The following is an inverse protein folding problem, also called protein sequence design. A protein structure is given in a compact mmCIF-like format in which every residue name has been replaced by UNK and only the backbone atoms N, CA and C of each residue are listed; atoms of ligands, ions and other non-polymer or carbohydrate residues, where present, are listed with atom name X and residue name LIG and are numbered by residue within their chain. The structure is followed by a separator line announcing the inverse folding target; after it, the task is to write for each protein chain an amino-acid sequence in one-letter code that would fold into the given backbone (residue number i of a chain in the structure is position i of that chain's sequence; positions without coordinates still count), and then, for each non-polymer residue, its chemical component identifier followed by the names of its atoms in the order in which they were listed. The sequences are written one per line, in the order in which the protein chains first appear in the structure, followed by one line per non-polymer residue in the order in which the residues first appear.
data_IF_469466038286
#
_entry.id   IF_469466038286
#
_cell.length_a   1.000
_cell.length_b   1.000
_cell.length_c   1.000
_cell.angle_alpha   90.00
_cell.angle_beta   90.00
_cell.angle_gamma   90.00
#
_symmetry.space_group_name_H-M   'P 1'
#
loop_
_entity.id
_entity.type
_entity.pdbx_description
1 polymer ?
#
# COMPACT_ATOMS: atom_id res chain seq x y z
N UNK A 1 -19.05 7.21 5.59
CA UNK A 1 -18.14 8.36 4.67
C UNK A 1 -16.83 6.93 4.94
N UNK A 2 -15.81 7.48 4.36
CA UNK A 2 -14.65 6.33 4.25
C UNK A 2 -13.39 6.33 4.80
N UNK A 3 -12.26 5.58 5.02
CA UNK A 3 -10.82 5.51 5.70
C UNK A 3 -10.05 5.98 4.60
N UNK A 4 -9.08 6.42 4.94
CA UNK A 4 -7.86 6.61 3.84
C UNK A 4 -6.76 5.69 4.82
N UNK A 5 -6.28 4.60 4.40
CA UNK A 5 -5.40 3.77 5.42
C UNK A 5 -3.96 3.97 4.53
N UNK A 6 -3.97 4.80 3.54
CA UNK A 6 -2.28 5.03 3.02
C UNK A 6 -1.93 6.02 2.68
N UNK A 7 -1.25 6.88 3.90
CA UNK A 7 -0.60 8.14 3.61
C UNK A 7 0.90 8.14 4.35
N UNK A 8 1.89 9.18 3.58
CA UNK A 8 2.94 9.59 3.99
C UNK A 8 3.26 10.93 4.30
N UNK A 9 4.00 11.19 5.32
CA UNK A 9 4.48 12.88 5.72
C UNK A 9 6.02 12.63 6.13
N UNK A 10 6.09 13.59 6.38
CA UNK A 10 7.61 14.05 6.61
C UNK A 10 8.75 12.40 7.22
N UNK A 11 7.95 11.67 7.78
CA UNK A 11 8.67 10.49 8.27
C UNK A 11 9.28 9.85 6.73
N UNK A 12 8.34 9.70 6.20
CA UNK A 12 8.95 9.31 4.31
C UNK A 12 9.76 10.26 3.71
N UNK A 13 11.00 9.30 3.19
CA UNK A 13 12.25 9.91 2.70
C UNK A 13 11.55 11.01 1.24
N UNK A 14 10.59 10.63 0.95
CA UNK A 14 9.60 11.26 -0.18
C UNK A 14 8.74 12.16 -0.19
N UNK A 15 8.36 13.07 1.24
CA UNK A 15 7.15 13.51 1.80
C UNK A 15 7.95 14.48 2.50
N UNK A 16 7.48 15.96 2.51
CA UNK A 16 7.68 16.86 3.27
C UNK A 16 6.28 17.57 3.94
N UNK A 17 5.02 16.51 4.31
CA UNK A 17 4.12 16.88 4.38
C UNK A 17 4.39 17.05 6.36
N UNK A 18 3.38 17.85 6.97
CA UNK A 18 3.63 17.63 8.49
C UNK A 18 2.38 16.95 8.72
N UNK A 19 2.64 16.21 9.52
CA UNK A 19 1.37 14.93 10.06
C UNK A 19 0.22 15.43 10.53
N UNK A 20 0.37 16.81 11.00
CA UNK A 20 -0.98 17.64 11.12
C UNK A 20 -2.11 18.39 9.86
N UNK A 21 -0.72 18.63 8.79
CA UNK A 21 -1.25 19.21 7.99
C UNK A 21 -1.97 17.99 7.41
N UNK A 22 -1.55 16.86 7.48
CA UNK A 22 -2.36 15.69 6.65
C UNK A 22 -4.24 15.25 7.43
N UNK A 23 -4.26 15.44 9.03
CA UNK A 23 -4.78 15.16 9.75
C UNK A 23 -5.99 16.04 9.25
N UNK A 24 -5.65 17.51 9.52
CA UNK A 24 -6.53 18.78 8.95
C UNK A 24 -7.16 18.56 7.68
N UNK A 25 -6.75 18.03 6.82
CA UNK A 25 -6.76 17.96 4.99
C UNK A 25 -7.89 16.55 5.45
N UNK A 26 -7.21 15.71 6.32
CA UNK A 26 -8.87 14.48 6.38
C UNK A 26 -9.96 14.65 6.38
N UNK A 27 -9.99 15.81 7.93
CA UNK A 27 -11.20 16.32 8.47
C UNK A 27 -11.67 17.02 7.70
N UNK A 28 -10.96 17.68 6.65
CA UNK A 28 -11.58 18.77 5.61
C UNK A 28 -12.65 18.22 4.69
N UNK A 29 -12.02 17.04 4.13
CA UNK A 29 -12.75 16.02 3.33
C UNK A 29 -13.55 14.99 3.87
N UNK A 30 -13.63 15.15 5.04
CA UNK A 30 -15.11 14.08 5.94
C UNK A 30 -14.60 13.10 6.09
N UNK A 31 -13.24 12.58 6.13
CA UNK A 31 -12.83 11.19 6.42
C UNK A 31 -13.14 10.78 7.77
N UNK A 32 -13.63 9.89 8.15
CA UNK A 32 -14.11 8.89 9.60
C UNK A 32 -12.84 8.88 10.47
N UNK A 33 -11.95 8.35 8.90
CA UNK A 33 -9.93 7.94 9.42
C UNK A 33 -9.32 7.93 8.79
N UNK A 34 -7.78 7.84 9.25
CA UNK A 34 -6.81 8.31 8.42
C UNK A 34 -5.76 7.13 9.54
N UNK A 35 -5.18 6.47 7.97
CA UNK A 35 -3.85 5.66 9.04
C UNK A 35 -2.61 6.07 7.86
N UNK A 36 -1.50 6.39 9.10
CA UNK A 36 -0.38 6.62 8.19
C UNK A 36 0.62 5.44 8.44
N UNK A 37 1.16 5.22 7.26
CA UNK A 37 2.35 4.13 6.69
C UNK A 37 3.12 4.80 6.25
N UNK A 38 4.14 5.41 6.98
CA UNK A 38 5.51 6.17 6.40
C UNK A 38 6.41 4.68 6.19
N UNK A 39 6.95 5.13 4.83
CA UNK A 39 7.66 4.31 4.83
C UNK A 39 9.24 3.19 5.46
N UNK A 40 9.49 2.35 5.52
CA UNK A 40 10.84 2.00 6.08
C UNK A 40 10.95 0.71 5.08
N UNK A 41 11.99 1.25 4.23
CA UNK A 41 12.71 0.69 3.33
C UNK A 41 13.94 0.50 3.28
N UNK A 42 14.28 -0.15 4.32
CA UNK A 42 16.00 -1.00 4.18
C UNK A 42 16.56 -1.44 2.92
N UNK A 43 17.70 -1.29 3.22
CA UNK A 43 19.18 -1.71 1.76
C UNK A 43 18.29 -0.62 0.00
N UNK A 44 17.54 0.20 0.44
CA UNK A 44 17.02 0.67 -0.91
C UNK A 44 18.26 1.67 -1.37
N UNK A 45 18.16 1.07 -2.94
CA UNK A 45 19.67 1.29 -4.24
C UNK A 45 19.50 3.14 -4.12
N UNK A 46 18.41 4.00 -3.87
CA UNK A 46 18.80 5.21 -4.02
C UNK A 46 19.32 6.18 -3.22
N UNK A 47 19.41 7.55 -3.63
CA UNK A 47 19.92 8.83 -3.01
C UNK A 47 19.13 8.78 -1.74
N UNK A 48 17.63 8.53 -1.25
CA UNK A 48 17.15 8.69 -0.66
C UNK A 48 16.97 7.77 0.55
N UNK A 49 16.71 8.29 2.18
CA UNK A 49 16.41 7.16 3.02
C UNK A 49 15.08 6.98 3.55
N UNK A 50 14.45 5.95 3.58
CA UNK A 50 13.27 5.38 3.94
C UNK A 50 13.06 4.80 4.93
N UNK A 51 13.95 5.48 6.11
CA UNK A 51 14.05 4.85 7.66
C UNK A 51 13.38 5.80 8.63
N UNK A 52 13.14 5.99 9.51
CA UNK A 52 12.57 6.37 10.51
C UNK A 52 12.41 5.90 12.04
N UNK A 53 13.16 6.02 13.37
CA UNK A 53 13.06 5.79 14.58
C UNK A 53 11.76 5.22 14.70
N UNK A 54 11.32 4.55 15.13
CA UNK A 54 10.04 3.71 15.63
C UNK A 54 9.26 4.57 17.04
N UNK A 55 10.53 4.82 17.89
CA UNK A 55 10.14 5.96 19.29
C UNK A 55 9.59 7.26 18.41
N UNK A 56 10.53 8.07 17.67
CA UNK A 56 9.78 9.16 17.18
C UNK A 56 8.38 9.43 16.38
N UNK A 57 8.34 8.28 15.73
CA UNK A 57 7.26 8.45 14.88
C UNK A 57 6.08 8.31 15.95
N UNK A 58 5.86 7.26 17.23
CA UNK A 58 4.84 7.34 17.67
C UNK A 58 4.94 8.41 18.52
N UNK A 59 6.07 8.93 19.49
CA UNK A 59 5.86 10.75 19.95
C UNK A 59 5.69 11.32 19.20
N UNK A 60 5.41 11.19 17.69
CA UNK A 60 5.03 12.56 16.87
C UNK A 60 3.57 12.36 16.91
N UNK A 61 2.71 11.18 16.54
CA UNK A 61 1.71 10.99 15.95
C UNK A 61 0.60 10.44 17.27
N UNK A 62 1.22 9.75 18.28
CA UNK A 62 -0.17 9.65 19.13
C UNK A 62 -0.45 11.15 19.94
N UNK A 63 0.33 11.95 20.21
CA UNK A 63 -0.30 13.29 20.49
C UNK A 63 -1.35 13.95 19.60
N UNK A 64 -0.91 13.83 18.48
CA UNK A 64 -1.75 14.09 17.36
C UNK A 64 -3.48 13.03 17.01
N UNK A 65 -2.99 12.10 17.69
CA UNK A 65 -4.01 11.17 17.49
C UNK A 65 -5.20 11.81 18.86
N UNK A 66 -4.37 11.58 19.83
CA UNK A 66 -5.38 12.65 20.51
C UNK A 66 -5.87 13.77 20.70
N UNK A 67 -5.08 14.47 20.00
CA UNK A 67 -5.65 15.49 19.99
C UNK A 67 -6.74 16.26 19.06
N UNK A 68 -7.02 15.13 17.93
CA UNK A 68 -8.11 15.00 16.78
C UNK A 68 -9.16 14.02 17.18
N UNK A 69 -8.82 13.37 18.23
CA UNK A 69 -9.90 12.16 18.32
C UNK A 69 -10.95 12.23 18.30
N UNK A 70 -11.98 13.50 18.42
CA UNK A 70 -12.88 13.87 18.25
C UNK A 70 -13.78 14.44 17.22
N UNK A 71 -12.91 14.38 16.23
CA UNK A 71 -12.72 15.09 14.59
C UNK A 71 -12.47 13.76 13.71
N UNK A 72 -11.81 13.24 13.89
CA UNK A 72 -11.12 11.96 13.37
C UNK A 72 -10.43 10.80 13.88
N UNK A 73 -10.96 9.89 13.45
CA UNK A 73 -9.67 8.53 14.41
C UNK A 73 -8.01 8.26 13.26
N UNK A 74 -7.27 8.68 13.83
CA UNK A 74 -5.69 8.39 13.46
C UNK A 74 -5.08 7.08 13.95
N UNK A 75 -5.13 6.48 12.89
CA UNK A 75 -4.47 5.45 13.44
C UNK A 75 -2.50 5.42 12.87
N UNK A 76 -2.14 4.49 13.55
CA UNK A 76 -0.21 4.57 13.16
C UNK A 76 0.19 3.64 12.81
N UNK A 77 0.44 3.15 11.82
CA UNK A 77 0.96 2.39 10.54
C UNK A 77 2.38 2.65 10.12
N UNK A 78 2.69 1.22 8.95
CA UNK A 78 4.01 1.05 8.47
C UNK A 78 3.82 0.71 6.98
N UNK A 79 4.42 1.15 6.11
CA UNK A 79 4.41 0.61 5.11
C UNK A 79 5.98 -0.17 4.71
N UNK A 80 6.19 -1.28 4.80
CA UNK A 80 7.64 -2.00 4.59
C UNK A 80 7.55 -2.32 3.07
N UNK A 81 8.92 -2.18 2.52
CA UNK A 81 9.47 -2.40 1.14
C UNK A 81 10.07 -3.63 1.30
N UNK A 82 9.37 -4.80 1.29
CA UNK A 82 9.95 -5.99 1.38
C UNK A 82 10.98 -6.83 0.75
N UNK A 83 11.92 -7.03 0.85
CA UNK A 83 13.01 -7.98 0.23
C UNK A 83 13.58 -9.20 1.19
N UNK A 84 13.47 -10.65 0.37
CA UNK A 84 13.72 -11.64 1.19
C UNK A 84 14.53 -11.54 2.48
N UNK A 85 16.13 -11.30 2.17
CA UNK A 85 16.68 -11.11 3.19
C UNK A 85 17.03 -10.31 3.91
N UNK A 86 15.66 -9.80 4.00
CA UNK A 86 15.37 -8.13 5.06
C UNK A 86 14.60 -9.05 6.29
N UNK A 87 13.97 -9.96 6.12
CA UNK A 87 12.74 -10.63 7.34
C UNK A 87 13.49 -10.44 8.37
N UNK A 88 14.59 -10.59 9.12
CA UNK A 88 14.47 -10.34 10.40
C UNK A 88 14.49 -9.34 11.16
N UNK A 89 15.14 -7.87 9.65
CA UNK A 89 15.30 -6.74 10.45
C UNK A 89 13.85 -6.17 10.53
N UNK A 90 13.07 -6.52 9.84
CA UNK A 90 11.56 -5.92 9.71
C UNK A 90 10.66 -6.49 11.04
N UNK A 91 11.50 -7.97 11.16
CA UNK A 91 10.39 -8.23 12.28
C UNK A 91 11.03 -7.53 13.70
N UNK A 92 12.33 -7.08 14.02
CA UNK A 92 12.81 -6.39 15.02
C UNK A 92 11.66 -5.19 14.74
N UNK A 93 12.37 -4.26 13.89
CA UNK A 93 11.37 -3.04 13.51
C UNK A 93 9.69 -2.92 14.37
N UNK A 94 9.39 -4.01 13.65
CA UNK A 94 7.87 -3.78 14.29
C UNK A 94 7.68 -4.31 15.99
N UNK A 95 8.75 -4.81 16.59
CA UNK A 95 8.75 -4.71 17.85
C UNK A 95 8.77 -3.62 18.45
N UNK A 96 9.20 -2.35 18.11
CA UNK A 96 9.33 -0.93 18.79
C UNK A 96 8.25 -0.15 18.57
N UNK A 97 7.18 -0.67 18.22
CA UNK A 97 6.01 0.16 18.27
C UNK A 97 4.48 -0.96 18.20
N UNK A 98 3.56 -0.24 18.68
CA UNK A 98 1.97 -0.69 18.60
C UNK A 98 1.70 -0.26 17.46
N UNK A 99 1.84 -0.62 15.97
CA UNK A 99 1.64 -0.28 14.87
C UNK A 99 -0.20 -0.92 14.79
N UNK A 100 -1.00 -0.04 13.98
CA UNK A 100 -2.42 -0.46 13.83
C UNK A 100 -2.64 -1.66 12.64
N UNK A 101 -1.68 -0.65 11.66
CA UNK A 101 -1.90 -1.97 10.37
C UNK A 101 0.10 -1.88 9.40
N UNK A 102 -0.08 -2.73 9.37
CA UNK A 102 1.34 -3.02 8.28
C UNK A 102 0.92 -3.62 6.98
N UNK A 103 1.47 -2.43 6.04
CA UNK A 103 1.12 -2.74 4.69
C UNK A 103 2.75 -3.33 4.49
N UNK A 104 2.51 -4.96 3.54
CA UNK A 104 4.14 -4.83 2.94
C UNK A 104 3.64 -4.48 1.48
N UNK A 105 5.62 -4.03 0.59
CA UNK A 105 5.09 -3.36 -0.38
C UNK A 105 6.60 -3.98 -1.31
N UNK A 106 6.40 -3.94 -2.43
CA UNK A 106 7.12 -4.15 -3.16
C UNK A 106 7.96 -2.74 -3.85
N UNK A 107 9.34 -2.31 -3.38
CA UNK A 107 9.80 -0.82 -4.12
C UNK A 107 11.17 -1.14 -4.44
N UNK A 108 11.94 -2.49 -4.29
CA UNK A 108 12.90 -2.94 -4.55
C UNK A 108 12.89 -4.33 -5.02
N UNK A 109 13.19 -4.65 -6.43
CA UNK A 109 13.12 -5.95 -6.98
C UNK A 109 14.89 -6.55 -7.52
N UNK A 110 15.27 -7.21 -6.85
CA UNK A 110 16.82 -7.79 -7.12
C UNK A 110 17.57 -6.67 -6.82
N UNK A 111 17.94 -5.60 -5.82
CA UNK A 111 18.14 -4.48 -5.94
C UNK A 111 18.25 -3.21 -6.74
N UNK A 112 17.27 -3.08 -7.37
CA UNK A 112 16.49 -2.44 -7.98
C UNK A 112 15.12 -1.68 -7.87
N UNK A 113 14.55 -0.46 -7.77
CA UNK A 113 13.23 0.17 -7.72
C UNK A 113 12.91 0.54 -9.26
N UNK A 114 11.79 -0.58 -9.61
CA UNK A 114 11.07 0.09 -10.79
C UNK A 114 10.64 1.45 -11.36
N UNK A 115 10.91 1.92 -10.37
CA UNK A 115 11.24 3.67 -10.33
C UNK A 115 12.24 4.22 -11.30
N UNK A 116 13.36 3.64 -11.98
CA UNK A 116 14.26 3.60 -12.41
C UNK A 116 14.55 2.99 -13.81
N UNK A 117 14.78 3.73 -14.67
CA UNK A 117 15.37 3.34 -16.09
C UNK A 117 15.91 1.77 -15.69
N UNK A 118 16.87 1.82 -15.07
CA UNK A 118 17.91 0.47 -14.83
C UNK A 118 17.21 -0.95 -14.46
N UNK A 119 16.23 -0.57 -14.03
CA UNK A 119 15.51 -1.76 -13.83
C UNK A 119 14.90 -2.56 -15.42
N UNK A 120 14.43 -2.01 -16.17
CA UNK A 120 14.10 -2.29 -17.35
C UNK A 120 15.33 -2.34 -18.45
N UNK A 121 16.57 -2.29 -18.03
CA UNK A 121 17.56 -2.26 -18.74
C UNK A 121 18.12 -4.18 -19.27
N UNK A 122 17.55 -4.24 -20.54
CA UNK A 122 18.02 -4.93 -21.38
C UNK A 122 16.80 -6.34 -21.21
N UNK A 123 15.78 -6.11 -20.59
CA UNK A 123 14.42 -6.77 -20.37
C UNK A 123 13.47 -6.01 -21.63
N UNK A 124 12.34 -7.25 -22.14
CA UNK A 124 11.53 -6.67 -22.88
C UNK A 124 10.39 -6.03 -21.44
N UNK A 125 9.38 -5.25 -21.64
CA UNK A 125 8.24 -4.81 -20.48
C UNK A 125 7.87 -5.86 -20.12
N UNK A 126 7.38 -6.72 -20.88
CA UNK A 126 6.67 -7.89 -20.70
C UNK A 126 7.40 -9.19 -19.17
N UNK A 127 9.04 -9.11 -19.50
CA UNK A 127 9.69 -9.67 -18.33
C UNK A 127 10.00 -8.62 -17.44
N UNK A 128 10.05 -7.61 -17.42
CA UNK A 128 10.31 -6.73 -16.20
C UNK A 128 9.20 -6.41 -15.53
N UNK A 129 7.90 -6.43 -15.79
CA UNK A 129 6.64 -6.86 -15.04
C UNK A 129 6.72 -8.60 -14.54
N UNK A 130 6.60 -9.28 -15.12
CA UNK A 130 6.62 -10.75 -14.59
C UNK A 130 7.88 -10.98 -13.73
N UNK A 131 9.08 -10.48 -13.74
CA UNK A 131 10.22 -10.30 -12.41
C UNK A 131 9.42 -9.17 -10.92
N UNK A 132 8.73 -8.52 -11.87
CA UNK A 132 8.41 -7.74 -10.37
C UNK A 132 6.79 -8.74 -9.78
N UNK A 133 6.45 -9.33 -10.38
CA UNK A 133 5.30 -10.43 -9.70
C UNK A 133 5.39 -11.44 -8.99
N UNK A 134 6.89 -11.90 -9.66
CA UNK A 134 7.99 -12.94 -8.84
C UNK A 134 8.16 -12.59 -7.99
N UNK A 135 8.79 -11.12 -7.74
CA UNK A 135 9.46 -10.76 -6.28
C UNK A 135 8.03 -10.40 -5.29
N UNK A 136 7.20 -10.31 -5.90
CA UNK A 136 5.77 -10.30 -4.82
C UNK A 136 5.64 -11.50 -4.40
N UNK A 137 5.81 -12.91 -4.80
CA UNK A 137 5.30 -14.06 -4.87
C UNK A 137 6.69 -14.54 -3.75
N UNK A 138 7.57 -14.01 -3.88
CA UNK A 138 9.01 -14.47 -3.04
C UNK A 138 8.69 -13.56 -1.75
N UNK A 139 8.40 -12.58 -1.72
CA UNK A 139 7.97 -11.52 -0.17
C UNK A 139 6.88 -12.31 0.25
N UNK A 140 5.91 -12.49 -0.43
CA UNK A 140 4.81 -13.24 0.65
C UNK A 140 4.71 -14.46 0.78
N UNK A 141 5.88 -14.92 0.00
CA UNK A 141 6.24 -16.79 1.17
C UNK A 141 7.34 -16.67 2.07
N UNK A 142 8.05 -15.91 1.50
CA UNK A 142 8.94 -15.43 3.41
C UNK A 142 8.48 -14.99 4.34
N UNK A 143 7.83 -14.04 4.27
CA UNK A 143 7.41 -13.33 5.22
C UNK A 143 6.16 -13.59 5.86
N UNK A 144 5.45 -13.05 7.01
CA UNK A 144 4.18 -13.67 7.62
C UNK A 144 3.82 -12.60 8.82
N UNK A 145 4.65 -10.94 9.09
CA UNK A 145 4.18 -9.82 9.70
C UNK A 145 4.08 -8.91 9.59
N UNK A 146 2.40 -8.59 7.90
CA UNK A 146 1.97 -7.89 7.56
C UNK A 146 0.62 -8.15 7.72
N UNK A 147 -0.54 -7.27 7.19
CA UNK A 147 -1.80 -7.00 7.23
C UNK A 147 -2.11 -7.09 5.92
N UNK A 148 -1.53 -7.01 5.07
CA UNK A 148 -2.26 -6.52 3.57
C UNK A 148 -0.87 -6.21 2.41
N UNK A 149 -0.62 -6.54 1.35
CA UNK A 149 0.04 -6.24 0.23
C UNK A 149 -0.23 -4.92 -0.75
N UNK A 150 0.09 -3.97 -0.65
CA UNK A 150 0.14 -2.38 -1.48
C UNK A 150 -0.24 -2.89 -2.76
N UNK A 151 -0.30 -1.83 -3.69
CA UNK A 151 -0.33 -1.84 -5.05
C UNK A 151 0.04 -2.81 -5.78
N UNK A 152 -0.17 -3.68 -5.42
CA UNK A 152 0.30 -4.89 -6.37
C UNK A 152 0.80 -5.09 -7.48
N UNK A 153 0.39 -3.93 -8.68
CA UNK A 153 0.92 -3.79 -9.82
C UNK A 153 1.62 -2.68 -10.11
N UNK A 154 2.39 -1.95 -8.99
CA UNK A 154 3.20 -0.77 -8.88
C UNK A 154 4.01 0.06 -9.84
N UNK A 155 4.65 -1.18 -10.11
CA UNK A 155 5.93 -1.20 -12.13
C UNK A 155 5.51 -0.48 -13.15
N UNK A 156 3.72 -0.97 -12.88
CA UNK A 156 3.05 -0.22 -14.19
C UNK A 156 2.91 1.02 -14.43
N UNK A 157 3.36 1.85 -13.09
CA UNK A 157 3.80 3.02 -13.04
C UNK A 157 4.69 4.04 -13.99
N UNK A 158 5.45 3.14 -13.64
CA UNK A 158 6.89 2.96 -14.11
C UNK A 158 7.48 2.61 -15.68
N UNK A 159 6.77 1.60 -16.23
CA UNK A 159 7.20 1.02 -17.31
C UNK A 159 7.02 1.75 -18.54
N UNK A 160 7.95 0.69 -19.48
CA UNK A 160 8.37 2.06 -20.68
C UNK A 160 6.92 2.43 -21.40
N UNK A 161 6.06 1.64 -21.46
CA UNK A 161 4.66 1.99 -22.15
C UNK A 161 3.64 2.10 -20.97
N UNK A 162 3.73 1.94 -19.37
CA UNK A 162 2.72 1.81 -18.52
C UNK A 162 1.99 0.74 -18.51
N UNK A 163 0.72 1.25 -18.58
CA UNK A 163 -0.68 0.13 -18.55
C UNK A 163 -1.05 0.08 -20.02
N UNK A 164 -0.58 0.65 -21.17
CA UNK A 164 -1.00 0.15 -22.64
C UNK A 164 -0.60 -1.35 -22.76
N UNK A 165 0.27 -2.03 -22.53
CA UNK A 165 0.09 -3.28 -22.73
C UNK A 165 -0.22 -4.53 -21.84
N UNK A 166 -0.72 -3.35 -20.37
CA UNK A 166 -1.04 -4.09 -19.47
C UNK A 166 -2.66 -4.86 -19.13
N UNK A 167 -2.51 -5.95 -18.87
CA UNK A 167 -3.61 -6.78 -18.21
C UNK A 167 -3.91 -7.86 -17.64
N UNK A 168 -4.46 -7.72 -16.86
CA UNK A 168 -4.53 -9.11 -15.82
C UNK A 168 -4.70 -10.34 -16.25
N UNK A 169 -4.98 -10.66 -17.62
CA UNK A 169 -4.88 -12.37 -18.03
C UNK A 169 -3.53 -12.19 -18.55
N UNK A 170 -2.47 -11.33 -19.11
CA UNK A 170 -1.27 -11.40 -19.47
C UNK A 170 -0.44 -11.86 -18.39
N UNK A 171 -1.09 -11.48 -17.12
CA UNK A 171 -0.11 -11.71 -15.98
C UNK A 171 -0.96 -12.96 -14.95
N UNK A 172 -1.69 -13.65 -15.76
CA UNK A 172 -3.01 -14.18 -14.46
C UNK A 172 -2.21 -15.12 -13.68
N UNK A 173 -1.63 -16.18 -14.22
CA UNK A 173 -0.75 -17.16 -13.54
C UNK A 173 0.11 -16.65 -12.60
N UNK A 174 0.94 -15.38 -12.68
CA UNK A 174 1.39 -15.11 -11.42
C UNK A 174 0.98 -14.12 -9.97
N UNK A 175 0.26 -13.48 -11.01
CA UNK A 175 -1.08 -12.93 -10.03
C UNK A 175 -1.75 -13.71 -8.85
N UNK A 176 -2.68 -14.94 -9.61
CA UNK A 176 -3.22 -15.80 -9.13
C UNK A 176 -2.56 -16.37 -7.80
N UNK A 177 -1.35 -16.75 -8.17
CA UNK A 177 -0.28 -17.13 -6.93
C UNK A 177 -0.20 -16.42 -5.85
N UNK A 178 -0.02 -15.27 -6.39
CA UNK A 178 0.10 -14.20 -4.94
C UNK A 178 -0.97 -14.46 -4.43
N UNK A 179 -2.02 -14.05 -5.12
CA UNK A 179 -3.30 -14.07 -4.29
C UNK A 179 -3.66 -14.83 -3.67
N UNK A 180 -3.24 -16.38 -3.74
CA UNK A 180 -3.92 -17.30 -3.66
C UNK A 180 -2.98 -17.77 -2.45
N UNK A 181 -1.69 -16.82 -1.94
CA UNK A 181 -0.68 -17.17 -1.09
C UNK A 181 -1.01 -16.34 -0.14
N UNK A 182 -1.36 -14.84 -0.82
CA UNK A 182 -2.21 -14.40 0.66
C UNK A 182 -3.41 -14.54 1.14
N UNK A 183 -4.44 -15.09 0.65
CA UNK A 183 -5.51 -15.95 0.66
C UNK A 183 -5.12 -16.50 2.18
N UNK A 184 -4.68 -17.54 1.32
CA UNK A 184 -3.71 -18.99 2.68
C UNK A 184 -3.07 -18.60 4.11
N UNK A 185 -2.60 -17.20 3.80
CA UNK A 185 -2.40 -16.93 5.14
C UNK A 185 -3.05 -15.71 5.95
N UNK A 186 -4.06 -15.89 5.40
CA UNK A 186 -5.29 -14.37 6.23
C UNK A 186 -4.54 -13.51 5.51
N UNK A 187 -4.23 -12.97 4.66
CA UNK A 187 -3.28 -11.73 4.82
C UNK A 187 -3.97 -11.01 3.40
N UNK A 188 -4.41 -9.59 3.44
CA UNK A 188 -5.16 -9.12 2.19
C UNK A 188 -4.50 -8.42 1.36
N UNK A 189 -5.35 -7.50 0.63
CA UNK A 189 -4.47 -6.68 -1.05
C UNK A 189 -5.19 -5.57 -0.01
N UNK A 190 -4.41 -4.10 -1.03
CA UNK A 190 -4.99 -2.83 -1.01
C UNK A 190 -5.96 -2.67 -2.30
N UNK A 191 -6.69 -1.85 -1.96
CA UNK A 191 -7.24 -0.86 -3.13
C UNK A 191 -6.28 0.46 -2.98
N UNK A 192 -5.49 0.77 -3.60
CA UNK A 192 -4.67 2.10 -3.77
C UNK A 192 -5.19 3.01 -4.93
N UNK A 193 -5.45 4.54 -4.94
CA UNK A 193 -6.08 5.31 -5.85
C UNK A 193 -5.17 5.94 -6.38
N UNK A 194 -4.05 5.80 -6.32
CA UNK A 194 -3.05 6.35 -6.67
C UNK A 194 -2.34 6.28 -8.50
N UNK A 195 -3.24 5.02 -8.47
CA UNK A 195 -3.12 4.94 -10.41
C UNK A 195 -4.29 5.97 -11.23
N UNK A 196 -4.83 6.34 -10.98
CA UNK A 196 -5.67 7.30 -10.68
C UNK A 196 -4.86 8.78 -10.89
N UNK A 197 -4.30 9.08 -9.94
CA UNK A 197 -3.18 10.17 -9.69
C UNK A 197 -2.08 9.79 -10.34
N UNK A 198 -1.33 9.38 -10.81
CA UNK A 198 -0.45 9.00 -11.48
C UNK A 198 -1.14 8.56 -13.46
N UNK A 199 -2.26 9.02 -13.42
CA UNK A 199 -2.98 8.72 -15.09
C UNK A 199 -3.09 7.74 -16.27
N UNK A 200 -3.30 6.67 -14.46
CA UNK A 200 -3.77 5.34 -15.44
C UNK A 200 -4.45 4.94 -16.02
N UNK A 201 -5.94 5.88 -15.21
CA UNK A 201 -7.43 5.41 -16.09
C UNK A 201 -7.51 4.27 -14.54
N UNK A 202 -7.06 3.76 -14.12
CA UNK A 202 -7.49 2.51 -13.12
C UNK A 202 -7.03 2.70 -11.44
N UNK A 203 -7.19 1.87 -10.47
CA UNK A 203 -6.53 2.24 -9.37
C UNK A 203 -5.28 1.14 -9.57
N UNK A 204 -5.04 0.82 -8.10
CA UNK A 204 -3.72 -0.27 -8.09
C UNK A 204 -4.49 -1.17 -7.01
N UNK A 205 -4.10 -2.66 -7.10
CA UNK A 205 -4.48 -3.16 -9.33
C UNK A 205 -5.18 -3.02 -9.54
N UNK A 206 -5.54 -3.08 -11.02
CA UNK A 206 -6.89 -2.93 -11.92
C UNK A 206 -8.13 -3.87 -11.52
N UNK A 207 -8.51 -3.19 -11.61
CA UNK A 207 -10.77 -3.48 -11.16
C UNK A 207 -10.46 -4.98 -11.58
N UNK A 208 -9.94 -5.53 -12.32
CA UNK A 208 -9.84 -7.12 -13.11
C UNK A 208 -9.11 -8.45 -12.03
N UNK A 209 -7.89 -7.51 -11.09
CA UNK A 209 -7.52 -7.86 -10.15
C UNK A 209 -8.60 -8.04 -8.64
N UNK A 210 -9.09 -6.78 -8.62
CA UNK A 210 -9.44 -6.83 -7.12
C UNK A 210 -10.53 -7.86 -7.12
N UNK A 211 -11.38 -8.08 -8.27
CA UNK A 211 -12.59 -9.02 -8.98
C UNK A 211 -12.17 -10.35 -8.59
N UNK A 212 -11.07 -10.61 -9.20
CA UNK A 212 -10.55 -11.66 -9.17
C UNK A 212 -9.90 -12.41 -7.82
N UNK A 213 -9.50 -11.35 -7.05
CA UNK A 213 -9.21 -11.38 -5.52
C UNK A 213 -10.18 -11.93 -4.63
N UNK A 214 -11.70 -11.41 -4.99
CA UNK A 214 -13.07 -11.75 -4.43
C UNK A 214 -13.23 -13.08 -4.57
N UNK A 215 -13.14 -13.50 -6.14
CA UNK A 215 -13.68 -14.39 -6.67
C UNK A 215 -12.94 -16.12 -6.00
N UNK A 216 -11.64 -15.59 -6.06
CA UNK A 216 -10.58 -16.70 -5.21
C UNK A 216 -11.09 -16.61 -3.63
N UNK A 217 -12.01 -16.22 -3.22
CA UNK A 217 -12.42 -16.09 -1.72
C UNK A 217 -11.63 -15.11 -0.95
N UNK A 218 -10.89 -14.26 -1.57
CA UNK A 218 -10.60 -12.99 -0.62
C UNK A 218 -11.60 -12.11 0.04
N UNK A 219 -11.31 -11.55 1.28
CA UNK A 219 -12.13 -10.65 2.03
C UNK A 219 -11.66 -9.51 2.48
N UNK A 220 -10.24 -9.05 3.30
CA UNK A 220 -9.83 -8.39 3.53
C UNK A 220 -9.06 -7.43 2.34
N UNK A 221 -10.08 -5.98 2.26
CA UNK A 221 -9.59 -5.09 1.22
C UNK A 221 -9.48 -3.74 1.91
N UNK A 222 -8.07 -3.05 1.95
CA UNK A 222 -7.95 -2.09 2.74
C UNK A 222 -8.10 -0.90 1.58
N UNK A 223 -8.30 0.53 1.88
CA UNK A 223 -8.24 1.58 1.00
C UNK A 223 -7.38 2.69 1.42
N UNK A 224 -6.17 2.82 -0.11
CA UNK A 224 -5.37 3.84 0.79
C UNK A 224 -5.17 5.01 -0.85
N UNK A 225 -5.05 6.30 -0.38
CA UNK A 225 -4.98 7.01 -1.64
C UNK A 225 -3.41 7.28 -1.77
N UNK A 226 -2.67 6.57 -1.22
CA UNK A 226 -0.98 6.95 -1.18
C UNK A 226 -0.47 8.23 -0.99
N UNK A 227 -1.09 9.26 -0.37
CA UNK A 227 -0.97 10.10 -0.79
C UNK A 227 0.22 10.89 0.41
N UNK A 228 1.44 12.02 -0.44
CA UNK A 228 2.41 12.19 -0.14
C UNK A 228 2.70 13.65 0.52
N UNK A 229 0.92 14.16 0.42
CA UNK A 229 0.98 15.94 0.54
C UNK A 229 -0.71 15.71 0.93
N UNK A 230 -0.86 16.87 1.70
CA UNK A 230 -2.23 17.31 1.90
C UNK A 230 -3.51 16.87 1.15
N UNK A 231 -2.81 17.38 -0.32
CA UNK A 231 -4.19 17.72 -1.55
C UNK A 231 -4.59 15.99 -2.03
N UNK A 232 -3.30 15.60 -1.68
CA UNK A 232 -3.94 13.92 -2.34
C UNK A 232 -4.70 13.26 -0.89
N UNK A 233 -4.97 13.29 -0.23
CA UNK A 233 -5.82 12.49 0.76
C UNK A 233 -7.05 12.47 -0.06
N UNK A 234 -7.49 11.01 0.31
CA UNK A 234 -8.94 10.49 -0.53
C UNK A 234 -8.48 10.77 -1.68
N UNK A 235 -7.89 10.93 -3.01
CA UNK A 235 -7.24 11.14 -4.14
C UNK A 235 -9.01 10.55 -4.64
N UNK A 236 -9.26 10.72 -5.71
CA UNK A 236 -10.40 10.09 -6.42
C UNK A 236 -11.67 9.12 -5.66
N UNK A 237 -11.97 9.58 -3.95
CA UNK A 237 -12.81 8.42 -3.50
C UNK A 237 -13.89 8.39 -4.07
N UNK A 238 -14.43 9.45 -4.50
CA UNK A 238 -15.58 9.52 -5.36
C UNK A 238 -16.25 8.41 -6.16
N UNK A 239 -15.32 7.77 -6.74
CA UNK A 239 -15.21 6.35 -7.27
C UNK A 239 -15.30 4.90 -6.63
N UNK A 240 -14.82 4.82 -4.99
CA UNK A 240 -14.87 4.19 -4.44
C UNK A 240 -16.40 3.08 -4.81
N UNK A 241 -17.04 3.64 -4.52
CA UNK A 241 -18.44 3.02 -4.35
C UNK A 241 -18.39 1.87 -5.54
N UNK A 242 -18.37 2.54 -6.74
CA UNK A 242 -18.62 1.84 -7.71
C UNK A 242 -17.78 0.64 -8.55
N UNK A 243 -16.58 1.10 -8.02
CA UNK A 243 -14.88 0.17 -7.90
C UNK A 243 -15.37 -0.80 -7.03
N UNK A 244 -16.08 -1.07 -5.82
CA UNK A 244 -16.02 -2.01 -4.83
C UNK A 244 -17.07 -2.66 -4.95
N UNK A 245 -18.31 -2.49 -5.36
CA UNK A 245 -19.53 -2.77 -6.10
C UNK A 245 -19.35 -3.63 -7.42
N UNK A 246 -18.71 -3.32 -8.28
CA UNK A 246 -18.13 -4.11 -9.48
C UNK A 246 -17.45 -5.36 -9.57
N UNK A 247 -16.55 -5.11 -8.45
CA UNK A 247 -15.24 -6.39 -7.77
C UNK A 247 -16.13 -7.25 -7.13
N UNK A 248 -17.29 -6.85 -6.24
CA UNK A 248 -18.25 -7.51 -5.44
C UNK A 248 -18.22 -7.58 -4.11
N UNK A 249 -17.57 -5.93 -3.69
CA UNK A 249 -17.20 -6.00 -2.30
C UNK A 249 -18.24 -5.18 -1.86
N UNK A 250 -18.89 -5.93 -0.70
CA UNK A 250 -19.72 -5.26 0.50
C UNK A 250 -19.12 -4.43 1.44
N UNK A 251 -17.80 -4.77 1.37
CA UNK A 251 -17.17 -4.21 3.04
C UNK A 251 -15.82 -3.97 2.54
N UNK A 252 -15.10 -2.88 3.27
CA UNK A 252 -13.74 -2.78 3.38
C UNK A 252 -13.50 -2.72 4.24
N UNK A 253 -11.69 -2.82 4.87
CA UNK A 253 -11.07 -3.45 6.14
C UNK A 253 -9.90 -1.95 6.42
N UNK A 254 -10.64 -1.75 7.68
CA UNK A 254 -9.54 -1.20 8.47
C UNK A 254 -8.57 -1.83 9.65
N UNK A 255 -7.90 -1.81 9.69
CA UNK A 255 -6.72 -2.54 10.93
C UNK A 255 -6.89 -1.37 12.04
N UNK A 256 -7.15 -1.91 13.33
CA UNK A 256 -6.99 -1.56 14.00
C UNK A 256 -6.15 -2.88 15.73
N UNK A 257 -4.32 -2.25 16.08
CA UNK A 257 -3.85 -3.00 16.61
C UNK A 257 -3.83 -4.51 15.60
N UNK A 258 -3.40 -4.19 14.44
CA UNK A 258 -3.26 -5.15 13.71
C UNK A 258 -4.42 -6.57 13.68
N UNK A 259 -5.76 -5.78 13.99
CA UNK A 259 -6.74 -6.52 13.60
C UNK A 259 -7.70 -6.23 12.87
N UNK A 260 -8.50 -6.96 11.64
CA UNK A 260 -9.17 -6.47 10.59
C UNK A 260 -10.67 -6.27 11.22
N UNK A 261 -11.08 -4.73 10.80
CA UNK A 261 -12.78 -4.12 11.08
C UNK A 261 -13.34 -3.88 9.56
N UNK A 262 -14.60 -5.17 9.51
CA UNK A 262 -15.01 -4.59 8.32
C UNK A 262 -15.94 -3.40 8.38
N UNK A 263 -15.74 -2.50 7.35
CA UNK A 263 -16.85 -1.36 7.51
C UNK A 263 -17.66 -1.69 6.35
N UNK A 264 -19.01 -1.55 5.84
CA UNK A 264 -19.50 -1.22 5.24
C UNK A 264 -19.26 -0.03 3.91
N UNK A 265 -19.43 -0.39 2.57
CA UNK A 265 -19.35 0.44 1.79
C UNK A 265 -20.83 1.06 1.40
#
# INVERSE_FOLDING_TARGET
MYWDTHMHCKFSGDSTAEPEDMILSAVQKGLDGICFTDHIDYDYPGPVSFQFPAEEYFKTLEPLSMKYKNQITVHIGVELGLQPHLKQRYEEFLTKGDFDQVIASSHVVHGFDPYYPEFYKGKTEEEAYHEYFESILENVLVFDDFDVYGHIDYVVRYGPAKNANYTYEKYQDIIDEILKALIAKGKGIELNMAGFKYGLGHPHPTEAVLKRYRELGGEILTIGSDAHAPKQIAYDYHRLAGILKEAGFTHYTVFQKRKPVFCPV
#
